data_IF_976984220441
#
_entry.id   IF_976984220441
#
_cell.length_a   1.000
_cell.length_b   1.000
_cell.length_c   1.000
_cell.angle_alpha   90.00
_cell.angle_beta   90.00
_cell.angle_gamma   90.00
#
_symmetry.space_group_name_H-M   'P 1'
#
loop_
_entity.id
_entity.type
_entity.pdbx_description
1 polymer ?
#
# COMPACT_ATOMS: atom_id res chain seq x y z
N UNK A 1 -10.50 -13.77 1.14
CA UNK A 1 -10.17 -14.78 2.66
C UNK A 1 -9.82 -13.39 3.40
N UNK A 2 -9.10 -12.51 3.03
CA UNK A 2 -8.64 -11.66 3.94
C UNK A 2 -9.70 -10.60 4.34
N UNK A 3 -10.62 -10.41 3.34
CA UNK A 3 -11.79 -9.13 4.35
C UNK A 3 -12.42 -10.39 5.11
N UNK A 4 -12.98 -11.42 4.26
CA UNK A 4 -14.51 -12.18 5.27
C UNK A 4 -14.23 -13.46 5.68
N UNK A 5 -12.70 -14.15 5.89
CA UNK A 5 -12.66 -15.25 6.29
C UNK A 5 -13.10 -16.39 5.90
N UNK A 6 -14.30 -16.88 5.68
CA UNK A 6 -14.35 -17.90 5.67
C UNK A 6 -15.60 -17.42 3.96
N UNK A 7 -15.11 -17.88 3.16
CA UNK A 7 -16.36 -17.17 1.69
C UNK A 7 -16.94 -18.42 1.21
N UNK A 8 -18.08 -18.32 0.82
CA UNK A 8 -19.06 -18.58 -0.19
C UNK A 8 -17.58 -18.58 -1.99
N UNK A 9 -17.84 -20.13 -2.10
CA UNK A 9 -16.91 -20.11 -3.60
C UNK A 9 -17.54 -21.34 -4.48
N UNK A 10 -17.46 -21.21 -5.89
CA UNK A 10 -17.89 -21.49 -7.34
C UNK A 10 -17.01 -21.01 -7.98
N UNK A 11 -16.79 -22.25 -9.13
CA UNK A 11 -15.99 -22.09 -10.08
C UNK A 11 -16.79 -22.39 -11.43
N UNK A 12 -18.18 -22.83 -10.82
CA UNK A 12 -19.37 -22.90 -11.96
C UNK A 12 -20.65 -22.20 -11.66
N UNK A 13 -21.51 -22.13 -12.61
CA UNK A 13 -22.90 -21.68 -11.73
C UNK A 13 -23.78 -22.16 -11.22
N UNK A 14 -22.89 -23.48 -10.26
CA UNK A 14 -23.36 -24.06 -9.39
C UNK A 14 -23.49 -23.15 -8.02
N UNK A 15 -24.71 -23.33 -7.22
CA UNK A 15 -24.71 -23.03 -5.99
C UNK A 15 -23.63 -22.72 -5.54
N UNK A 16 -22.69 -22.22 -4.64
CA UNK A 16 -21.78 -22.10 -3.88
C UNK A 16 -21.54 -22.50 -2.89
N UNK A 17 -20.54 -23.18 -2.18
CA UNK A 17 -20.46 -24.33 -1.11
C UNK A 17 -18.99 -23.04 -0.49
N UNK A 18 -19.45 -23.41 0.66
CA UNK A 18 -18.92 -22.50 2.00
C UNK A 18 -17.13 -23.09 2.00
N UNK A 19 -16.49 -21.86 1.90
CA UNK A 19 -15.09 -22.59 1.87
C UNK A 19 -14.58 -21.91 2.88
N UNK A 20 -13.59 -22.61 4.36
CA UNK A 20 -13.04 -22.03 5.28
C UNK A 20 -11.90 -21.18 4.58
N UNK A 21 -10.97 -20.82 5.64
CA UNK A 21 -9.80 -19.59 5.18
C UNK A 21 -9.02 -20.82 4.38
N UNK A 22 -8.45 -22.16 5.13
CA UNK A 22 -7.14 -22.77 4.91
C UNK A 22 -7.54 -24.47 3.80
N UNK A 23 -9.06 -24.00 3.63
CA UNK A 23 -9.25 -24.82 1.96
C UNK A 23 -9.79 -23.59 0.81
N UNK A 24 -9.48 -22.35 1.52
CA UNK A 24 -9.26 -21.24 0.15
C UNK A 24 -7.81 -21.31 -0.17
N UNK A 25 -7.06 -21.12 1.02
CA UNK A 25 -5.57 -20.99 0.83
C UNK A 25 -5.21 -21.98 0.26
N UNK A 26 -5.59 -23.47 -0.01
CA UNK A 26 -5.35 -24.45 -0.63
C UNK A 26 -5.40 -24.63 -1.80
N UNK A 27 -6.61 -24.02 -2.10
CA UNK A 27 -7.53 -23.73 -3.71
C UNK A 27 -6.52 -23.08 -4.29
N UNK A 28 -6.48 -21.95 -3.45
CA UNK A 28 -5.49 -20.62 -4.25
C UNK A 28 -3.43 -21.17 -4.33
N UNK A 29 -3.03 -21.86 -3.47
CA UNK A 29 -1.95 -22.67 -4.01
C UNK A 29 -1.82 -22.78 -4.74
N UNK A 30 -2.84 -24.14 -4.76
CA UNK A 30 -2.71 -25.10 -6.03
C UNK A 30 -2.75 -24.70 -7.43
N UNK A 31 -3.89 -23.42 -7.39
CA UNK A 31 -4.25 -22.68 -8.71
C UNK A 31 -2.78 -22.24 -9.51
N UNK A 32 -2.48 -21.43 -8.70
CA UNK A 32 -1.10 -20.46 -8.55
C UNK A 32 -0.46 -21.65 -8.78
N UNK A 33 0.08 -22.59 -8.46
CA UNK A 33 1.12 -23.00 -9.17
C UNK A 33 1.29 -24.28 -10.22
N UNK A 34 -0.58 -24.31 -10.92
CA UNK A 34 -0.28 -25.22 -11.65
C UNK A 34 -0.50 -24.25 -13.09
N UNK A 35 -0.77 -22.63 -12.83
CA UNK A 35 -0.34 -22.01 -13.94
C UNK A 35 0.34 -21.36 -14.06
N UNK A 36 1.56 -21.26 -12.94
CA UNK A 36 2.62 -20.67 -13.05
C UNK A 36 3.30 -20.95 -14.22
N UNK A 37 3.59 -22.10 -14.52
CA UNK A 37 4.49 -23.06 -15.62
C UNK A 37 3.92 -22.25 -17.25
N UNK A 38 2.77 -21.95 -17.11
CA UNK A 38 2.10 -21.62 -18.21
C UNK A 38 1.98 -19.73 -18.79
N UNK A 39 2.50 -18.88 -17.53
CA UNK A 39 2.35 -17.93 -17.87
C UNK A 39 3.76 -17.23 -18.74
N UNK A 40 3.51 -16.32 -18.89
CA UNK A 40 4.89 -15.22 -19.80
C UNK A 40 5.62 -15.43 -18.60
N UNK A 41 7.08 -15.64 -19.17
CA UNK A 41 8.23 -14.61 -18.40
C UNK A 41 8.44 -13.63 -18.13
N UNK A 42 8.78 -13.58 -16.88
CA UNK A 42 8.60 -12.08 -15.99
C UNK A 42 9.57 -10.79 -16.25
N UNK A 43 8.99 -10.38 -17.26
CA UNK A 43 9.72 -9.20 -17.90
C UNK A 43 9.03 -7.82 -17.72
N UNK A 44 10.03 -6.63 -17.00
CA UNK A 44 9.51 -5.44 -16.98
C UNK A 44 9.24 -4.94 -18.06
N UNK A 45 7.80 -3.82 -18.41
CA UNK A 45 7.42 -3.17 -19.34
C UNK A 45 7.31 -1.63 -18.98
N UNK A 46 7.16 -1.30 -19.90
CA UNK A 46 6.67 0.16 -20.03
C UNK A 46 5.29 0.10 -20.44
N UNK A 47 4.36 1.57 -20.63
CA UNK A 47 3.04 1.86 -21.40
C UNK A 47 3.45 1.45 -23.12
N UNK A 48 4.12 1.68 -23.58
CA UNK A 48 4.85 1.37 -24.85
C UNK A 48 4.40 0.64 -25.21
N UNK A 49 5.01 -1.17 -24.19
CA UNK A 49 5.29 -2.41 -24.43
C UNK A 49 4.07 -3.28 -24.87
N UNK A 50 3.67 -4.44 -25.69
CA UNK A 50 3.08 -4.70 -25.84
C UNK A 50 2.31 -5.95 -24.30
N UNK A 51 1.46 -5.67 -23.95
CA UNK A 51 0.94 -6.81 -22.63
C UNK A 51 1.91 -6.44 -21.51
N UNK A 52 1.72 -4.63 -21.21
CA UNK A 52 1.74 -3.80 -20.31
C UNK A 52 1.08 -4.11 -19.02
N UNK A 53 -0.34 -4.69 -19.33
CA UNK A 53 -1.31 -4.55 -18.54
C UNK A 53 -1.95 -5.89 -18.33
N UNK A 54 -1.02 -6.81 -18.69
CA UNK A 54 -1.18 -8.53 -19.11
C UNK A 54 -0.26 -8.91 -17.21
N UNK A 55 -0.42 -9.92 -16.52
CA UNK A 55 0.25 -10.55 -15.75
C UNK A 55 0.83 -11.66 -16.21
N UNK A 56 2.34 -11.92 -15.47
CA UNK A 56 2.94 -13.12 -16.24
C UNK A 56 3.54 -13.40 -14.61
N UNK A 57 4.47 -14.46 -15.30
CA UNK A 57 5.30 -15.09 -13.72
C UNK A 57 5.13 -14.13 -12.41
N UNK A 58 6.08 -12.88 -12.87
CA UNK A 58 6.32 -12.15 -11.35
C UNK A 58 4.45 -12.02 -10.55
N UNK A 59 3.50 -12.21 -11.33
CA UNK A 59 2.74 -11.64 -10.90
C UNK A 59 2.07 -12.34 -9.73
N UNK A 60 2.07 -13.75 -10.49
CA UNK A 60 1.96 -15.75 -9.98
C UNK A 60 2.70 -15.86 -8.56
N UNK A 61 4.29 -14.51 -8.66
CA UNK A 61 5.25 -14.76 -7.44
C UNK A 61 5.05 -14.21 -6.51
N UNK A 62 4.62 -12.47 -6.59
CA UNK A 62 4.00 -12.00 -5.96
C UNK A 62 3.02 -12.36 -5.21
N UNK A 63 1.59 -13.38 -5.67
CA UNK A 63 0.77 -13.50 -5.26
C UNK A 63 1.10 -14.89 -4.47
N UNK A 64 1.97 -15.33 -4.65
CA UNK A 64 2.56 -16.43 -3.75
C UNK A 64 3.11 -16.24 -2.66
N UNK A 65 3.98 -15.25 -2.98
CA UNK A 65 4.53 -14.43 -1.30
C UNK A 65 3.92 -13.94 -0.80
N UNK A 66 3.06 -13.38 -1.01
CA UNK A 66 1.70 -12.83 -0.28
C UNK A 66 0.87 -13.65 0.58
N UNK A 67 0.71 -14.88 -0.15
CA UNK A 67 -0.45 -15.96 0.26
C UNK A 67 0.91 -16.85 1.19
N UNK A 68 1.95 -17.07 1.23
CA UNK A 68 2.91 -17.91 2.00
C UNK A 68 3.02 -16.82 3.11
N UNK A 69 3.18 -15.63 3.06
CA UNK A 69 3.81 -14.61 3.96
C UNK A 69 2.44 -14.11 5.20
N UNK A 70 1.06 -14.45 4.95
CA UNK A 70 0.06 -14.61 5.73
C UNK A 70 -0.51 -15.59 5.88
N UNK A 71 0.08 -17.31 5.68
CA UNK A 71 -0.38 -18.38 5.68
C UNK A 71 -0.76 -18.61 7.17
N UNK A 72 0.14 -18.08 8.52
CA UNK A 72 -0.26 -18.32 9.80
C UNK A 72 -1.72 -17.88 10.12
N UNK A 73 -1.85 -16.80 9.46
CA UNK A 73 -3.39 -15.94 9.82
C UNK A 73 -4.21 -16.87 9.06
N UNK A 74 -4.08 -17.35 7.92
CA UNK A 74 -5.11 -18.08 7.28
C UNK A 74 -5.46 -19.62 7.86
N UNK A 75 -3.86 -20.72 8.22
CA UNK A 75 -4.54 -21.77 8.34
C UNK A 75 -3.77 -22.00 9.71
N UNK A 76 -3.36 -21.50 10.58
CA UNK A 76 -2.64 -21.41 11.71
C UNK A 76 -0.66 -21.73 11.81
N UNK A 77 -0.95 -22.03 10.94
CA UNK A 77 0.77 -22.82 10.14
C UNK A 77 1.57 -21.73 9.15
N UNK A 78 2.60 -21.16 9.87
CA UNK A 78 3.75 -20.24 8.79
C UNK A 78 4.19 -21.42 7.96
N UNK A 79 4.27 -20.34 6.89
CA UNK A 79 5.07 -20.52 5.34
C UNK A 79 6.23 -19.49 4.94
N UNK A 80 6.70 -19.06 5.87
CA UNK A 80 7.63 -17.97 5.79
C UNK A 80 9.27 -18.28 5.28
N UNK A 81 9.47 -19.87 4.93
CA UNK A 81 10.78 -19.88 3.85
C UNK A 81 10.03 -19.83 2.45
N UNK A 82 8.60 -20.61 2.35
CA UNK A 82 8.47 -20.37 1.06
C UNK A 82 8.03 -18.53 0.85
N UNK A 83 7.17 -18.34 1.53
CA UNK A 83 7.27 -16.33 1.73
C UNK A 83 8.83 -15.55 0.77
N UNK A 84 9.85 -16.09 1.30
CA UNK A 84 11.12 -15.24 1.57
C UNK A 84 11.75 -16.50 0.03
N UNK A 85 11.12 -17.18 -0.85
CA UNK A 85 11.68 -18.19 -1.63
C UNK A 85 10.96 -17.08 -3.05
N UNK A 86 10.00 -17.59 -2.69
CA UNK A 86 8.78 -16.57 -4.19
C UNK A 86 9.20 -14.81 -4.23
N UNK A 87 9.14 -14.38 -3.21
CA UNK A 87 9.75 -12.68 -2.97
C UNK A 87 11.26 -12.62 -3.59
N UNK A 88 12.18 -13.42 -3.41
CA UNK A 88 13.48 -13.39 -3.75
C UNK A 88 13.54 -13.63 -5.35
N UNK A 89 12.39 -14.39 -5.90
CA UNK A 89 12.34 -15.01 -7.43
C UNK A 89 12.12 -13.29 -8.10
N UNK A 90 11.07 -12.43 -7.50
CA UNK A 90 10.72 -11.25 -7.88
C UNK A 90 11.81 -9.94 -7.90
N UNK A 91 12.19 -10.59 -6.64
CA UNK A 91 13.75 -9.60 -6.87
C UNK A 91 14.69 -9.85 -7.68
N UNK A 92 14.89 -10.96 -7.90
CA UNK A 92 15.85 -11.36 -9.29
C UNK A 92 15.17 -11.45 -10.32
N UNK A 93 14.18 -11.10 -11.13
CA UNK A 93 13.91 -10.87 -12.24
C UNK A 93 14.28 -9.51 -12.86
N UNK A 94 13.53 -9.50 -13.97
CA UNK A 94 13.95 -8.50 -15.08
C UNK A 94 12.97 -6.98 -14.51
N UNK A 95 11.79 -7.44 -13.32
CA UNK A 95 11.27 -6.07 -12.60
C UNK A 95 12.33 -5.62 -11.54
N UNK A 96 12.31 -4.25 -11.05
CA UNK A 96 13.26 -4.16 -10.28
C UNK A 96 12.74 -2.71 -9.80
N UNK A 97 13.19 -2.10 -8.55
CA UNK A 97 13.23 -0.44 -8.10
C UNK A 97 13.37 -0.01 -8.82
N UNK A 98 12.45 1.31 -8.58
CA UNK A 98 12.95 2.70 -9.60
C UNK A 98 13.79 3.49 -8.85
N UNK A 99 15.24 3.58 -8.93
CA UNK A 99 16.09 4.12 -8.05
C UNK A 99 16.35 5.49 -8.33
N UNK A 100 15.88 6.17 -9.63
CA UNK A 100 16.30 7.32 -10.07
C UNK A 100 15.15 8.58 -10.75
N UNK A 101 15.20 9.70 -9.54
CA UNK A 101 14.15 10.88 -9.68
C UNK A 101 14.49 11.40 -11.08
N UNK A 102 13.64 12.28 -11.43
CA UNK A 102 13.63 13.33 -12.65
C UNK A 102 13.98 14.76 -12.29
N UNK A 103 14.31 15.61 -12.66
CA UNK A 103 14.21 17.11 -12.15
C UNK A 103 13.98 17.33 -10.53
N UNK A 104 12.74 17.38 -10.08
CA UNK A 104 12.17 17.92 -8.69
C UNK A 104 11.80 16.59 -7.87
N UNK A 105 11.30 15.71 -8.97
CA UNK A 105 10.35 14.26 -8.52
C UNK A 105 11.54 13.33 -7.97
N UNK A 106 11.41 12.79 -6.88
CA UNK A 106 12.31 11.80 -6.33
C UNK A 106 11.70 10.16 -7.23
N UNK A 107 12.92 9.28 -7.35
CA UNK A 107 12.33 8.24 -7.95
C UNK A 107 11.34 7.90 -7.09
N UNK A 108 10.58 7.69 -5.36
CA UNK A 108 9.47 7.47 -4.76
C UNK A 108 8.01 7.94 -5.77
N UNK A 109 8.42 9.57 -5.50
CA UNK A 109 7.01 9.98 -5.87
C UNK A 109 6.66 10.06 -7.33
N UNK A 110 7.74 9.59 -8.28
CA UNK A 110 7.76 8.87 -9.79
C UNK A 110 6.80 7.55 -9.92
N UNK A 111 6.36 6.61 -8.67
CA UNK A 111 5.43 5.92 -8.95
C UNK A 111 4.71 6.20 -8.94
N UNK A 112 3.75 7.47 -8.00
CA UNK A 112 2.38 7.69 -7.83
C UNK A 112 1.83 9.02 -8.65
N UNK A 113 2.69 9.31 -10.06
CA UNK A 113 2.98 9.88 -10.99
C UNK A 113 2.13 10.00 -12.01
N UNK A 114 0.95 11.11 -13.11
CA UNK A 114 0.40 10.58 -14.04
C UNK A 114 0.84 9.94 -15.50
N UNK A 115 2.28 9.86 -15.40
CA UNK A 115 3.24 9.37 -16.12
C UNK A 115 4.14 7.87 -15.94
N UNK A 116 3.77 7.41 -14.73
CA UNK A 116 4.30 6.28 -14.00
C UNK A 116 4.49 4.99 -14.88
N UNK A 117 3.12 5.17 -15.94
CA UNK A 117 3.53 3.87 -16.70
C UNK A 117 4.28 4.25 -17.60
N UNK A 118 4.71 5.82 -18.39
CA UNK A 118 5.58 5.66 -19.49
C UNK A 118 6.98 5.92 -18.91
N UNK A 119 7.51 6.29 -17.77
CA UNK A 119 8.88 6.49 -16.63
C UNK A 119 9.61 5.06 -16.51
N UNK A 120 10.78 5.13 -16.15
CA UNK A 120 11.42 4.11 -15.92
C UNK A 120 10.88 3.82 -14.26
N UNK A 121 9.43 4.12 -13.76
CA UNK A 121 8.54 3.24 -12.44
C UNK A 121 7.90 2.12 -12.87
N UNK A 122 7.33 2.05 -13.89
CA UNK A 122 6.86 1.48 -14.57
C UNK A 122 7.20 -0.22 -14.42
N UNK A 123 8.45 -0.29 -14.53
CA UNK A 123 9.61 -1.49 -14.21
C UNK A 123 9.16 -1.75 -12.36
N UNK A 124 9.33 -1.09 -11.58
CA UNK A 124 8.65 -1.28 -10.47
C UNK A 124 7.17 -2.16 -9.98
N UNK A 125 6.56 -1.64 -11.08
CA UNK A 125 5.39 -1.90 -11.39
C UNK A 125 4.91 -3.42 -11.96
N UNK A 126 4.97 -4.50 -10.82
CA UNK A 126 4.42 -6.01 -11.61
C UNK A 126 3.56 -6.20 -12.18
N UNK A 127 1.71 -5.75 -11.21
CA UNK A 127 0.80 -5.60 -12.02
C UNK A 127 0.11 -4.67 -11.73
N UNK A 128 -0.56 -3.85 -12.68
CA UNK A 128 -1.05 -2.47 -12.46
C UNK A 128 -2.62 -2.76 -12.81
N UNK A 129 -3.59 -1.60 -12.74
CA UNK A 129 -4.85 -1.26 -13.01
C UNK A 129 -4.52 0.31 -13.70
N UNK A 130 -4.39 0.06 -15.15
CA UNK A 130 -4.37 1.35 -16.40
C UNK A 130 -4.68 2.20 -15.78
N UNK A 131 -4.90 3.57 -16.22
CA UNK A 131 -5.45 4.54 -16.23
C UNK A 131 -4.67 5.81 -17.25
N UNK A 132 -6.16 6.20 -18.33
CA UNK A 132 -5.57 6.73 -19.15
C UNK A 132 -6.63 8.18 -19.37
N UNK A 133 -6.99 8.55 -18.23
CA UNK A 133 -7.68 9.72 -17.99
C UNK A 133 -8.97 10.25 -19.22
N UNK A 134 -9.24 9.40 -20.14
CA UNK A 134 -9.36 9.50 -21.14
C UNK A 134 -10.85 8.38 -21.76
N UNK A 135 -10.32 7.32 -21.56
CA UNK A 135 -11.55 5.92 -21.93
C UNK A 135 -11.01 5.50 -20.47
N UNK A 136 -10.44 5.42 -19.40
CA UNK A 136 -11.34 5.00 -18.07
C UNK A 136 -11.38 6.01 -17.49
N UNK A 137 -12.46 6.67 -16.91
CA UNK A 137 -13.62 7.33 -16.49
C UNK A 137 -13.69 6.92 -15.24
N UNK A 138 -13.07 7.18 -14.35
CA UNK A 138 -14.07 6.76 -13.14
C UNK A 138 -13.84 7.75 -11.68
N UNK A 139 -14.62 8.12 -11.17
CA UNK A 139 -15.00 8.68 -9.98
C UNK A 139 -14.42 7.85 -8.61
N UNK A 140 -13.53 6.84 -8.63
CA UNK A 140 -13.05 5.85 -7.64
C UNK A 140 -11.89 5.49 -8.36
N UNK A 141 -10.92 4.78 -7.68
CA UNK A 141 -9.56 4.40 -7.99
C UNK A 141 -8.52 5.22 -7.45
N UNK A 142 -7.49 6.13 -8.42
CA UNK A 142 -6.67 6.53 -8.19
C UNK A 142 -7.37 8.19 -8.09
N UNK A 143 -8.45 8.78 -8.94
CA UNK A 143 -8.88 9.70 -8.32
C UNK A 143 -9.20 10.05 -7.23
N UNK A 144 -9.72 8.80 -6.55
CA UNK A 144 -9.98 8.86 -4.94
C UNK A 144 -9.19 9.33 -3.95
N UNK A 145 -8.01 8.26 -4.43
CA UNK A 145 -7.11 8.61 -3.74
C UNK A 145 -6.30 10.34 -3.68
N UNK A 146 -6.18 10.79 -4.81
CA UNK A 146 -5.73 12.11 -5.13
C UNK A 146 -6.98 13.17 -4.46
N UNK A 147 -8.03 13.39 -4.99
CA UNK A 147 -9.09 14.22 -5.15
C UNK A 147 -8.94 13.97 -3.05
N UNK A 148 -9.43 12.67 -2.67
CA UNK A 148 -10.08 12.87 -1.35
C UNK A 148 -8.55 12.92 -0.05
N UNK A 149 -7.45 13.36 -0.28
CA UNK A 149 -6.70 13.88 -0.09
C UNK A 149 -5.73 15.26 0.07
N UNK A 150 -6.61 15.58 -0.78
CA UNK A 150 -6.35 17.52 -1.24
C UNK A 150 -7.36 18.66 -0.99
N UNK A 151 -7.08 19.60 -0.89
CA UNK A 151 -7.69 21.05 -0.71
C UNK A 151 -7.37 21.50 -1.05
N UNK A 152 -7.84 22.92 -1.16
CA UNK A 152 -8.26 24.63 -1.49
C UNK A 152 -6.35 24.91 -0.85
N UNK A 153 -6.37 24.67 0.18
CA UNK A 153 -5.15 25.24 0.94
C UNK A 153 -3.67 24.53 1.03
N UNK A 154 -3.57 23.58 0.20
CA UNK A 154 -2.63 22.90 -0.57
C UNK A 154 -1.60 23.70 -0.84
N UNK A 155 -0.03 23.82 -0.66
CA UNK A 155 0.80 24.47 -1.53
C UNK A 155 1.04 24.00 -2.97
N UNK A 156 0.96 24.35 -3.35
CA UNK A 156 1.05 23.85 -5.33
C UNK A 156 2.57 23.77 -5.70
N UNK A 157 2.86 22.43 -5.83
CA UNK A 157 4.50 22.12 -6.77
C UNK A 157 4.90 22.49 -8.19
N UNK A 158 3.89 23.11 -9.07
CA UNK A 158 3.98 23.57 -9.95
C UNK A 158 2.63 25.04 -9.99
N UNK A 159 3.24 25.90 -11.44
CA UNK A 159 2.57 27.05 -11.67
C UNK A 159 1.47 26.86 -11.91
N UNK A 160 0.67 27.56 -11.87
CA UNK A 160 -0.93 27.20 -12.02
C UNK A 160 -1.99 27.59 -10.80
N UNK A 161 -3.18 27.58 -11.78
CA UNK A 161 -4.67 27.37 -11.07
C UNK A 161 -4.94 25.95 -10.22
N UNK A 162 -5.20 26.71 -8.64
CA UNK A 162 -5.92 25.63 -8.19
C UNK A 162 -7.21 25.16 -8.35
N UNK A 163 -7.09 23.51 -8.51
CA UNK A 163 -6.69 22.68 -7.89
C UNK A 163 -5.65 21.96 -8.90
N UNK A 164 -5.53 22.13 -10.36
CA UNK A 164 -4.54 21.74 -10.80
C UNK A 164 -2.98 21.88 -10.74
N UNK A 165 -3.03 23.38 -10.37
CA UNK A 165 -1.91 23.23 -10.03
C UNK A 165 -1.05 22.44 -8.52
N UNK A 166 -1.74 21.88 -7.73
CA UNK A 166 -2.06 21.32 -6.61
C UNK A 166 -1.63 19.54 -6.72
N UNK A 167 -2.16 19.32 -7.60
CA UNK A 167 -2.56 17.36 -7.72
C UNK A 167 -2.34 16.99 -9.21
N UNK A 168 -2.42 17.91 -10.10
CA UNK A 168 -2.83 17.77 -11.82
C UNK A 168 -4.16 17.30 -12.00
N UNK A 169 -4.83 17.50 -11.00
CA UNK A 169 -6.64 17.09 -11.56
C UNK A 169 -7.30 18.35 -11.07
N UNK A 170 -8.32 18.71 -11.47
CA UNK A 170 -9.56 20.11 -11.12
C UNK A 170 -10.50 19.37 -10.29
N UNK A 171 -10.04 17.97 -9.06
CA UNK A 171 -10.91 17.93 -8.80
C UNK A 171 -9.86 17.96 -6.62
N UNK A 172 -10.63 18.12 -5.95
CA UNK A 172 -9.72 18.24 -4.68
C UNK A 172 -11.12 18.34 -3.83
N UNK A 173 -11.75 16.99 -2.63
CA UNK A 173 -12.37 16.68 -2.06
C UNK A 173 -12.05 17.27 -0.61
N UNK A 174 -10.92 17.13 0.15
CA UNK A 174 -10.85 17.61 1.12
C UNK A 174 -11.51 16.63 2.21
N UNK A 175 -11.06 15.49 2.84
CA UNK A 175 -11.19 14.58 3.03
C UNK A 175 -10.21 13.04 3.74
N UNK A 176 -9.66 12.35 3.27
CA UNK A 176 -8.19 11.74 3.80
C UNK A 176 -7.01 11.96 4.43
N UNK A 177 -7.15 12.34 5.70
CA UNK A 177 -5.71 12.41 6.25
C UNK A 177 -4.82 11.88 6.81
N UNK A 178 -3.78 11.68 6.89
CA UNK A 178 -3.06 11.13 7.59
C UNK A 178 -3.02 12.11 9.42
N UNK A 179 -2.73 10.74 10.44
CA UNK A 179 -2.55 11.24 11.81
C UNK A 179 -1.49 11.24 11.91
N UNK A 180 -1.32 11.10 13.60
CA UNK A 180 -0.09 11.64 14.78
C UNK A 180 0.66 9.84 14.34
N UNK A 181 0.23 8.80 13.88
CA UNK A 181 0.75 7.56 14.28
C UNK A 181 1.43 7.30 12.88
N UNK A 182 0.59 7.96 11.86
CA UNK A 182 1.44 7.71 10.27
C UNK A 182 2.54 8.68 10.39
N UNK A 183 2.48 9.74 10.79
CA UNK A 183 3.68 10.74 11.08
C UNK A 183 4.34 10.68 11.58
N UNK A 184 4.28 9.76 13.27
CA UNK A 184 4.99 9.52 13.90
C UNK A 184 6.00 8.42 13.45
N UNK A 185 5.89 7.68 12.56
CA UNK A 185 6.68 7.02 11.95
C UNK A 185 8.12 7.58 10.98
N UNK A 186 7.58 8.74 10.54
CA UNK A 186 8.55 9.46 10.13
C UNK A 186 9.56 10.22 10.97
N UNK A 187 8.60 11.11 12.00
CA UNK A 187 8.86 11.97 13.02
C UNK A 187 9.19 11.27 14.29
N UNK A 188 9.77 10.20 15.12
CA UNK A 188 9.48 9.40 16.17
C UNK A 188 9.56 9.96 17.36
N UNK A 189 9.80 11.18 17.50
CA UNK A 189 9.81 11.97 18.53
C UNK A 189 8.55 12.84 18.71
N UNK A 190 7.93 12.60 17.77
CA UNK A 190 6.54 13.62 17.74
C UNK A 190 6.73 15.40 17.28
N UNK A 191 7.83 15.32 16.74
CA UNK A 191 8.65 16.49 16.36
C UNK A 191 8.42 17.06 14.69
N UNK A 192 6.96 16.38 14.03
CA UNK A 192 6.85 17.02 12.68
C UNK A 192 6.60 18.26 12.47
N UNK A 193 6.74 19.11 11.79
CA UNK A 193 7.08 20.19 11.37
C UNK A 193 5.61 20.96 10.61
N UNK A 194 5.32 21.81 11.11
CA UNK A 194 4.33 22.22 10.03
C UNK A 194 4.72 23.15 8.78
N UNK A 195 5.00 22.26 7.69
CA UNK A 195 5.72 22.30 6.60
C UNK A 195 4.86 22.04 5.37
N UNK A 196 4.54 22.57 3.92
CA UNK A 196 4.36 22.12 3.06
C UNK A 196 4.61 20.42 2.43
N UNK A 197 4.21 19.92 1.60
CA UNK A 197 4.48 18.51 1.13
C UNK A 197 5.76 18.78 0.39
N UNK A 198 6.24 19.85 -0.15
CA UNK A 198 7.80 19.59 -1.07
C UNK A 198 8.54 20.14 -0.08
N UNK A 199 8.35 20.47 1.03
CA UNK A 199 9.45 20.51 2.40
C UNK A 199 9.70 19.18 3.32
N UNK A 200 8.64 18.62 3.12
CA UNK A 200 8.47 17.59 4.29
C UNK A 200 9.28 16.55 4.19
N UNK A 201 9.74 15.74 2.83
CA UNK A 201 10.55 14.71 2.49
C UNK A 201 12.03 15.30 3.06
N UNK A 202 11.92 16.46 3.23
CA UNK A 202 13.63 16.97 3.60
C UNK A 202 13.64 17.01 4.35
N UNK A 203 12.67 17.43 5.36
CA UNK A 203 12.50 17.83 7.12
C UNK A 203 12.51 15.90 7.86
N UNK A 204 11.56 15.09 7.04
CA UNK A 204 11.89 13.82 7.31
C UNK A 204 12.97 13.31 7.17
N UNK A 205 14.10 13.58 6.34
CA UNK A 205 15.37 12.85 5.61
C UNK A 205 14.50 11.12 4.99
N UNK A 206 13.51 11.60 4.48
CA UNK A 206 12.81 10.64 4.00
C UNK A 206 11.55 10.63 2.60
N UNK A 207 11.99 10.43 1.50
CA UNK A 207 11.40 11.20 0.26
C UNK A 207 10.05 10.30 0.06
N UNK A 208 9.76 9.23 0.91
CA UNK A 208 8.23 8.85 1.07
C UNK A 208 7.51 9.69 2.29
N UNK A 209 7.86 11.25 3.00
CA UNK A 209 7.38 11.73 3.53
C UNK A 209 6.53 13.05 2.79
N UNK A 210 5.76 12.32 2.20
CA UNK A 210 4.98 13.69 1.52
C UNK A 210 3.19 13.36 2.00
N UNK A 211 3.75 14.58 2.80
CA UNK A 211 2.59 15.45 3.70
C UNK A 211 2.55 16.57 3.62
N UNK A 212 1.45 17.02 3.11
CA UNK A 212 1.23 18.93 3.63
C UNK A 212 0.80 19.19 5.49
N UNK A 213 1.65 19.50 6.06
CA UNK A 213 1.59 19.65 7.18
C UNK A 213 1.17 21.56 7.55
N UNK A 214 1.32 22.34 6.64
CA UNK A 214 1.48 23.82 6.32
C UNK A 214 -0.08 24.55 7.10
N UNK A 215 -0.25 24.97 8.02
CA UNK A 215 -1.42 24.96 8.99
C UNK A 215 -2.33 24.58 9.13
N UNK A 216 -2.00 23.26 9.48
CA UNK A 216 -2.49 21.60 9.66
C UNK A 216 -2.24 21.29 11.28
N UNK A 217 -3.45 20.51 11.69
CA UNK A 217 -2.70 20.01 13.38
C UNK A 217 -2.81 18.45 13.46
N UNK A 218 -1.60 17.87 14.05
CA UNK A 218 -2.22 16.79 14.36
C UNK A 218 -2.57 16.30 15.50
N UNK A 219 -3.24 17.09 16.41
CA UNK A 219 -4.12 17.28 17.67
C UNK A 219 -5.03 17.67 17.48
N UNK A 220 -6.03 16.78 17.13
CA UNK A 220 -7.61 16.91 17.27
C UNK A 220 -8.82 17.23 17.98
N UNK A 221 -7.77 17.62 19.50
CA UNK A 221 -8.43 18.25 20.80
C UNK A 221 -9.46 16.46 21.17
N UNK A 222 -10.80 17.02 21.08
CA UNK A 222 -11.45 15.49 22.00
C UNK A 222 -11.83 14.66 20.99
N UNK A 223 -11.30 14.69 19.23
CA UNK A 223 -11.48 13.51 18.56
C UNK A 223 -12.83 14.17 17.50
N UNK A 224 -13.05 15.58 17.35
CA UNK A 224 -13.95 15.96 16.48
C UNK A 224 -13.24 16.55 15.30
N UNK A 225 -13.89 15.97 14.08
CA UNK A 225 -12.77 16.37 13.06
C UNK A 225 -13.77 16.66 11.82
N UNK A 226 -13.90 17.98 12.38
CA UNK A 226 -14.78 19.12 11.75
C UNK A 226 -14.16 19.60 10.44
N UNK A 227 -12.72 19.97 10.55
CA UNK A 227 -11.82 20.34 9.30
C UNK A 227 -10.99 19.64 8.83
N UNK A 228 -10.75 19.84 7.50
CA UNK A 228 -9.55 18.85 6.74
C UNK A 228 -8.34 19.50 7.31
N UNK A 229 -8.31 20.52 7.90
CA UNK A 229 -6.80 20.79 8.51
C UNK A 229 -6.73 20.06 9.84
N UNK A 230 -7.52 19.28 10.36
CA UNK A 230 -7.46 18.39 11.25
C UNK A 230 -6.61 16.78 10.81
N UNK A 231 -5.41 16.98 11.14
CA UNK A 231 -4.46 15.65 10.38
C UNK A 231 -3.63 16.32 9.01
N UNK A 232 -2.51 15.96 8.65
CA UNK A 232 -1.81 16.49 7.40
C UNK A 232 -2.35 15.60 6.46
N UNK A 233 -2.36 16.41 5.41
CA UNK A 233 -2.81 15.80 4.45
C UNK A 233 -1.84 15.23 3.62
N UNK A 234 -2.45 14.11 2.31
CA UNK A 234 -1.62 13.36 1.95
C UNK A 234 -1.17 13.66 0.41
N UNK A 235 -0.35 14.33 0.31
CA UNK A 235 0.22 14.29 -1.42
C UNK A 235 0.85 13.13 -2.15
N UNK A 236 1.42 12.41 -1.78
CA UNK A 236 1.18 10.77 -2.40
C UNK A 236 0.86 10.61 -3.80
N UNK A 237 -0.13 10.68 -4.09
CA UNK A 237 -0.73 10.62 -5.31
C UNK A 237 -1.14 12.29 -6.14
N UNK A 238 -0.42 11.89 -7.42
CA UNK A 238 -0.83 13.05 -8.32
C UNK A 238 -0.47 12.83 -9.59
N UNK A 239 -1.27 13.66 -10.30
CA UNK A 239 -1.69 13.52 -11.87
C UNK A 239 -0.60 14.60 -12.48
N UNK A 240 0.50 15.11 -11.89
CA UNK A 240 1.73 15.63 -13.06
C UNK A 240 2.54 14.31 -13.36
N UNK A 241 3.13 14.95 -14.11
CA UNK A 241 4.18 14.35 -15.13
C UNK A 241 5.67 14.54 -15.09
N UNK A 242 6.37 13.91 -15.27
CA UNK A 242 7.90 14.48 -14.50
C UNK A 242 8.64 15.40 -15.48
N UNK A 243 7.63 16.11 -16.74
CA UNK A 243 8.30 17.47 -17.03
C UNK A 243 7.36 18.37 -16.60
N UNK A 244 6.77 18.33 -15.40
CA UNK A 244 6.18 19.35 -14.58
C UNK A 244 4.15 19.25 -15.16
N UNK A 245 4.35 19.03 -16.35
CA UNK A 245 2.62 18.85 -17.18
C UNK A 245 1.88 18.10 -16.36
N UNK A 246 0.68 18.33 -16.83
CA UNK A 246 -0.35 17.58 -16.00
C UNK A 246 -0.89 16.05 -17.27
N UNK A 247 -1.80 15.91 -16.48
CA UNK A 247 -2.78 14.41 -17.32
C UNK A 247 -3.24 14.97 -18.33
N UNK A 248 -3.96 14.29 -19.32
CA UNK A 248 -4.65 14.19 -20.49
C UNK A 248 -5.85 15.16 -19.94
N UNK A 249 -6.67 14.96 -18.73
CA UNK A 249 -7.98 15.35 -18.65
C UNK A 249 -7.74 15.56 -17.32
N UNK A 250 -8.77 16.97 -16.96
CA UNK A 250 -8.93 17.94 -15.55
C UNK A 250 -9.45 16.75 -14.49
N UNK A 251 -10.43 16.31 -14.93
CA UNK A 251 -10.90 15.27 -13.74
C UNK A 251 -10.35 13.72 -13.66
N UNK A 252 -10.09 12.98 -14.68
CA UNK A 252 -9.70 11.66 -14.58
C UNK A 252 -8.10 11.63 -14.48
N UNK A 253 -7.16 11.05 -14.13
CA UNK A 253 -6.27 10.72 -13.90
C UNK A 253 -5.46 9.83 -15.10
N UNK A 254 -3.89 9.83 -15.11
CA UNK A 254 -3.71 8.65 -16.41
C UNK A 254 -2.44 7.80 -15.16
N UNK A 255 -2.76 8.56 -13.80
CA UNK A 255 -1.92 7.67 -12.73
C UNK A 255 -2.48 6.08 -12.88
N UNK A 256 -1.46 5.44 -13.29
CA UNK A 256 -1.80 3.96 -13.25
C UNK A 256 -1.58 3.71 -11.99
N UNK A 257 -2.51 2.63 -11.13
CA UNK A 257 -2.48 1.84 -9.64
C UNK A 257 -1.70 0.69 -9.89
N UNK A 258 -0.39 0.23 -9.24
CA UNK A 258 0.66 -1.04 -9.35
C UNK A 258 -0.02 -1.36 -7.91
N UNK A 259 -0.72 -2.23 -8.89
CA UNK A 259 -1.40 -3.61 -7.60
C UNK A 259 -0.92 -4.74 -6.80
N UNK A 260 0.62 -4.55 -7.67
CA UNK A 260 1.76 -5.35 -6.74
C UNK A 260 2.87 -4.26 -7.51
N UNK A 261 4.10 -3.68 -6.39
CA UNK A 261 5.62 -3.38 -7.14
C UNK A 261 6.39 -4.04 -6.21
N UNK A 262 7.66 -4.34 -6.98
CA UNK A 262 8.86 -4.84 -6.42
C UNK A 262 8.89 -4.74 -4.77
N UNK A 263 8.86 -3.52 -4.27
CA UNK A 263 9.24 -3.08 -3.11
C UNK A 263 8.56 -3.98 -2.05
N UNK A 264 7.14 -4.49 -2.26
CA UNK A 264 6.55 -5.68 -1.88
C UNK A 264 7.45 -6.89 -1.63
N UNK A 265 7.75 -7.67 -2.64
CA UNK A 265 8.98 -8.53 -2.53
C UNK A 265 9.90 -8.46 -1.50
N UNK A 266 10.66 -7.09 -1.59
CA UNK A 266 11.89 -6.65 -0.57
C UNK A 266 11.56 -6.83 1.26
N UNK A 267 9.99 -6.33 1.17
CA UNK A 267 9.38 -6.44 2.39
C UNK A 267 8.72 -7.61 3.05
N UNK A 268 8.58 -8.18 1.59
CA UNK A 268 7.90 -9.84 2.31
C UNK A 268 9.57 -10.88 2.35
N UNK A 269 10.72 -10.42 1.55
CA UNK A 269 11.88 -11.39 1.97
C UNK A 269 12.63 -10.67 3.37
N UNK A 270 12.12 -9.63 3.49
CA UNK A 270 13.27 -8.93 5.37
C UNK A 270 12.01 -9.19 6.12
N UNK A 271 10.75 -9.46 5.97
CA UNK A 271 10.05 -10.06 7.21
C UNK A 271 10.00 -11.57 7.21
N UNK A 272 10.33 -11.96 6.08
CA UNK A 272 9.64 -13.65 6.20
C UNK A 272 10.77 -14.24 6.99
N UNK A 273 12.36 -13.88 6.62
CA UNK A 273 13.41 -14.13 6.89
C UNK A 273 14.29 -13.75 8.01
N UNK A 274 12.77 -12.30 8.98
CA UNK A 274 13.29 -12.05 9.81
C UNK A 274 12.76 -12.79 10.90
N UNK A 275 11.41 -13.68 10.85
CA UNK A 275 10.33 -14.25 11.41
C UNK A 275 11.43 -15.55 11.47
N UNK A 276 12.05 -16.18 10.40
CA UNK A 276 12.94 -17.43 10.52
C UNK A 276 13.79 -17.39 11.31
N UNK A 277 14.79 -16.11 11.47
CA UNK A 277 16.07 -15.22 12.06
C UNK A 277 15.53 -14.79 13.85
N UNK A 278 14.42 -15.57 14.44
CA UNK A 278 14.37 -14.68 15.72
C UNK A 278 13.90 -13.65 16.09
N UNK A 279 13.12 -12.90 14.85
CA UNK A 279 12.62 -11.69 14.82
C UNK A 279 12.91 -10.59 14.74
N UNK A 280 14.24 -11.01 14.20
CA UNK A 280 15.89 -9.63 13.75
C UNK A 280 15.86 -10.12 12.06
N UNK A 281 15.97 -9.28 11.06
CA UNK A 281 16.61 -9.23 9.97
C UNK A 281 18.00 -10.13 9.90
N UNK A 282 17.99 -11.01 8.90
CA UNK A 282 19.24 -11.39 8.08
C UNK A 282 20.21 -10.27 7.62
N UNK A 283 21.34 -10.50 7.52
CA UNK A 283 22.03 -9.46 6.54
C UNK A 283 21.40 -9.34 5.09
N UNK A 284 20.65 -10.17 4.51
CA UNK A 284 20.31 -9.84 3.12
C UNK A 284 19.30 -9.57 3.21
N UNK A 285 17.77 -9.48 4.19
CA UNK A 285 17.01 -8.87 4.85
C UNK A 285 17.20 -7.58 5.14
N UNK A 286 18.63 -7.13 5.61
CA UNK A 286 18.31 -5.70 5.75
C UNK A 286 18.72 -5.11 4.94
N UNK A 287 19.93 -5.88 4.17
CA UNK A 287 20.15 -5.02 2.78
C UNK A 287 19.14 -4.75 1.75
N UNK A 288 17.98 -6.01 1.83
CA UNK A 288 16.39 -5.42 1.08
C UNK A 288 16.04 -4.30 1.45
N UNK A 289 15.96 -4.09 3.03
CA UNK A 289 14.95 -2.90 3.77
C UNK A 289 15.87 -1.52 3.35
N UNK A 290 17.08 -1.87 3.36
CA UNK A 290 18.68 -0.75 3.05
C UNK A 290 17.87 -0.24 1.99
N UNK A 291 18.08 -1.05 0.85
CA UNK A 291 17.25 -0.68 -1.01
C UNK A 291 16.79 0.45 -0.73
N UNK A 292 15.44 -0.21 -0.15
CA UNK A 292 14.43 0.83 -0.26
C UNK A 292 14.31 2.26 0.31
N UNK A 293 15.32 2.24 1.78
CA UNK A 293 15.74 3.43 2.20
C UNK A 293 16.73 4.16 1.61
N UNK A 294 17.35 3.57 0.61
CA UNK A 294 18.41 4.64 0.25
C UNK A 294 17.98 4.83 -1.20
N UNK A 295 16.67 4.27 -1.58
CA UNK A 295 15.89 4.75 -2.57
C UNK A 295 15.26 6.01 -2.48
N UNK A 296 14.89 5.93 -1.15
CA UNK A 296 13.77 7.40 -0.26
C UNK A 296 14.89 8.31 0.42
N UNK A 297 16.11 8.29 -0.18
CA UNK A 297 17.20 9.15 1.29
C UNK A 297 16.91 9.05 2.75
N UNK A 298 16.43 7.74 2.77
CA UNK A 298 16.55 7.60 3.93
C UNK A 298 17.42 6.83 5.07
N UNK A 299 17.69 6.91 6.47
CA UNK A 299 18.80 6.61 7.21
C UNK A 299 18.79 5.16 7.18
N UNK A 300 19.89 4.25 6.83
CA UNK A 300 19.78 2.78 6.47
C UNK A 300 20.58 2.35 8.09
N UNK A 301 20.12 1.40 8.43
CA UNK A 301 20.35 0.40 9.74
C UNK A 301 21.36 -0.64 9.46
N UNK A 302 21.73 -1.54 10.58
CA UNK A 302 22.43 -2.81 10.31
C UNK A 302 21.91 -3.70 10.63
N UNK A 303 20.37 -3.52 11.54
CA UNK A 303 19.08 -4.75 11.60
C UNK A 303 18.44 -4.17 11.84
N UNK A 304 17.25 -4.80 11.70
CA UNK A 304 15.76 -4.50 11.98
C UNK A 304 14.94 -5.28 12.79
N UNK A 305 14.26 -5.09 13.58
CA UNK A 305 13.60 -5.90 14.47
C UNK A 305 11.59 -6.01 13.46
N UNK A 306 11.55 -7.03 13.82
CA UNK A 306 9.40 -7.26 13.11
C UNK A 306 9.00 -5.75 13.64
N UNK A 307 8.93 -5.56 14.43
CA UNK A 307 8.43 -3.73 14.98
C UNK A 307 8.98 -3.13 14.26
N UNK A 308 10.49 -2.65 13.77
CA UNK A 308 10.63 -2.18 12.94
C UNK A 308 10.17 -1.86 11.09
N UNK A 309 10.31 -3.40 11.24
CA UNK A 309 9.45 -3.70 9.75
C UNK A 309 8.25 -3.47 9.76
N UNK A 310 7.05 -3.73 11.02
CA UNK A 310 5.72 -3.32 10.87
C UNK A 310 5.60 -2.14 10.60
N UNK A 311 6.69 -1.35 11.03
CA UNK A 311 6.71 0.80 10.40
C UNK A 311 7.68 0.79 8.99
N UNK A 312 8.51 0.35 8.73
CA UNK A 312 8.78 0.31 7.36
C UNK A 312 7.46 -0.34 6.07
N UNK A 313 6.85 -1.23 6.81
CA UNK A 313 5.64 -1.41 5.62
C UNK A 313 4.90 -0.06 5.91
N UNK A 314 4.89 0.74 6.72
CA UNK A 314 3.27 1.87 6.98
C UNK A 314 4.25 2.75 5.74
N UNK A 315 5.44 2.98 6.04
CA UNK A 315 6.37 4.10 5.59
C UNK A 315 6.63 3.93 3.73
N UNK A 316 6.31 2.38 3.57
CA UNK A 316 6.54 2.61 2.07
C UNK A 316 5.18 2.48 1.20
N UNK A 317 4.41 1.67 2.45
CA UNK A 317 2.92 1.17 1.45
C UNK A 317 1.54 2.01 2.06
N UNK A 318 1.98 3.22 2.91
CA UNK A 318 0.67 3.92 2.50
C UNK A 318 0.00 4.37 1.84
N UNK A 319 -1.47 4.14 1.95
CA UNK A 319 -2.27 4.46 0.67
C UNK A 319 -2.13 3.87 -0.28
N UNK A 320 -1.71 2.75 -0.37
CA UNK A 320 -1.71 1.21 -0.96
C UNK A 320 -2.75 0.38 -0.31
N UNK A 321 -3.33 0.30 0.34
CA UNK A 321 -4.73 -1.02 1.03
C UNK A 321 -3.62 -2.13 1.62
N UNK A 322 -2.06 -1.87 2.26
CA UNK A 322 -1.71 -3.37 2.66
C UNK A 322 -1.58 -2.69 4.24
N UNK A 323 -2.11 -2.03 4.97
CA UNK A 323 -2.01 -1.75 6.35
C UNK A 323 -2.77 -2.37 7.26
N UNK A 324 -4.33 -3.07 7.01
CA UNK A 324 -4.78 -3.76 7.70
C UNK A 324 -4.15 -4.72 7.80
N UNK A 325 -4.37 -5.75 7.08
CA UNK A 325 -3.31 -7.30 6.50
C UNK A 325 -2.32 -7.36 7.66
N UNK A 326 -1.36 -6.01 7.40
CA UNK A 326 0.09 -6.43 7.83
C UNK A 326 -0.07 -5.99 9.21
N UNK A 327 -1.34 -5.52 9.65
CA UNK A 327 -1.26 -5.36 10.96
C UNK A 327 -1.82 -6.22 11.88
N UNK A 328 -2.82 -6.86 10.91
CA UNK A 328 -3.25 -8.26 11.52
C UNK A 328 -1.91 -9.25 11.22
N UNK A 329 -1.34 -9.46 10.09
CA UNK A 329 -0.54 -10.90 10.42
C UNK A 329 0.90 -9.96 11.55
N UNK A 330 0.96 -9.00 12.03
CA UNK A 330 1.80 -8.39 13.52
C UNK A 330 1.18 -8.77 14.41
N UNK A 331 -0.23 -9.38 14.45
CA UNK A 331 -0.95 -9.18 15.72
C UNK A 331 -1.02 -7.69 16.67
N UNK A 332 -1.40 -6.58 16.05
CA UNK A 332 -1.44 -5.74 16.07
C UNK A 332 -3.39 -4.80 15.74
N UNK A 333 -4.01 -5.67 14.93
CA UNK A 333 -5.04 -5.33 14.57
C UNK A 333 -6.28 -5.20 15.73
N UNK A 334 -6.86 -7.09 15.51
CA UNK A 334 -7.63 -7.28 16.85
C UNK A 334 -6.84 -7.52 17.91
N UNK A 335 -7.74 -7.93 19.24
CA UNK A 335 -6.96 -8.59 20.01
C UNK A 335 -6.83 -7.56 21.00
N UNK A 336 -6.19 -8.20 22.33
CA UNK A 336 -6.15 -7.16 23.20
C UNK A 336 -4.22 -7.16 23.27
N UNK A 337 -3.80 -6.47 22.01
CA UNK A 337 -2.30 -6.34 21.77
C UNK A 337 -2.06 -4.66 22.58
N UNK A 338 -2.88 -4.23 23.01
CA UNK A 338 -2.21 -2.27 23.27
C UNK A 338 -1.54 -1.89 22.06
N UNK A 339 -1.87 -2.21 20.86
CA UNK A 339 -1.35 -1.19 19.50
C UNK A 339 -3.02 -0.11 19.11
N UNK A 340 -2.48 0.40 19.68
CA UNK A 340 -3.86 1.22 19.46
C UNK A 340 -3.38 2.73 19.19
N UNK A 341 -3.95 3.21 17.77
CA UNK A 341 -3.83 4.17 17.40
C UNK A 341 -4.81 5.14 17.46
N UNK A 342 -4.36 6.71 17.37
CA UNK A 342 -5.34 7.66 17.30
C UNK A 342 -7.11 7.48 16.99
N UNK A 343 -7.94 7.48 17.80
CA UNK A 343 -9.14 6.98 17.15
C UNK A 343 -9.78 5.77 16.86
N UNK A 344 -8.35 5.23 17.20
CA UNK A 344 -9.16 3.30 16.96
C UNK A 344 -10.13 3.03 17.75
N UNK A 345 -11.56 2.33 17.10
CA UNK A 345 -12.41 2.31 18.16
C UNK A 345 -13.27 3.86 18.63
N UNK A 346 -12.90 4.83 17.78
CA UNK A 346 -13.65 6.44 18.08
C UNK A 346 -13.34 7.11 19.17
N UNK A 347 -12.49 6.32 20.29
CA UNK A 347 -11.65 7.19 21.59
C UNK A 347 -10.38 7.87 20.79
N UNK A 348 -9.76 9.01 21.32
CA UNK A 348 -8.78 9.88 21.22
C UNK A 348 -7.50 9.49 21.65
N UNK A 349 -7.51 8.40 22.24
CA UNK A 349 -6.69 7.48 23.01
C UNK A 349 -6.09 5.94 22.36
N UNK A 350 -7.13 5.73 21.25
CA UNK A 350 -7.51 4.22 20.61
C UNK A 350 -8.21 3.55 22.06
N UNK A 351 -8.69 2.64 21.65
CA UNK A 351 -8.84 1.02 22.04
C UNK A 351 -8.42 0.21 21.48
N UNK A 352 -8.49 -1.16 22.27
CA UNK A 352 -8.56 -2.49 21.78
C UNK A 352 -10.06 -2.99 20.97
N UNK A 353 -9.35 -3.09 19.63
CA UNK A 353 -10.64 -4.28 19.54
C UNK A 353 -10.83 -5.62 19.92
N UNK A 354 -11.29 -6.14 19.54
CA UNK A 354 -11.93 -7.81 19.49
C UNK A 354 -11.41 -8.28 18.42
N UNK A 355 -10.82 -9.25 18.52
CA UNK A 355 -10.24 -10.47 17.72
C UNK A 355 -10.94 -10.45 16.15
N UNK A 356 -12.58 -11.25 16.64
CA UNK A 356 -13.17 -11.05 15.53
C UNK A 356 -13.08 -10.17 14.63
N UNK A 357 -12.87 -8.55 14.96
CA UNK A 357 -13.03 -7.51 13.97
C UNK A 357 -11.77 -7.56 12.85
N UNK A 358 -10.51 -8.49 12.85
CA UNK A 358 -9.69 -9.41 12.06
C UNK A 358 -10.58 -9.51 10.81
N UNK A 359 -11.98 -9.72 11.08
CA UNK A 359 -12.19 -9.93 9.71
C UNK A 359 -13.66 -9.42 9.45
N UNK A 360 -14.33 -8.81 8.35
CA UNK A 360 -15.88 -7.93 8.56
C UNK A 360 -16.53 -8.89 8.68
N UNK A 361 -17.76 -8.32 9.45
CA UNK A 361 -19.50 -8.68 9.05
C UNK A 361 -19.84 -9.19 7.48
N UNK A 362 -19.90 -10.31 7.94
CA UNK A 362 -20.78 -10.47 6.10
C UNK A 362 -22.44 -9.43 5.95
N UNK A 363 -22.37 -8.87 5.08
CA UNK A 363 -23.41 -7.75 4.67
C UNK A 363 -24.91 -8.66 4.95
N UNK A 364 -25.73 -8.29 5.92
CA UNK A 364 -27.25 -9.07 6.74
C UNK A 364 -27.97 -9.21 5.27
N UNK A 365 -28.01 -8.64 4.31
CA UNK A 365 -28.76 -9.33 3.13
C UNK A 365 -28.18 -10.56 2.34
N UNK A 366 -26.63 -10.22 2.87
CA UNK A 366 -25.92 -12.16 2.00
C UNK A 366 -25.87 -13.14 3.17
N UNK A 367 -26.32 -12.97 4.49
CA UNK A 367 -26.45 -13.76 5.59
C UNK A 367 -28.06 -14.86 5.20
N UNK A 368 -27.98 -16.11 4.14
CA UNK A 368 -29.33 -16.72 3.96
C UNK A 368 -29.00 -18.04 3.53
N UNK A 369 -29.52 -19.57 3.72
CA UNK A 369 -29.12 -20.30 3.65
C UNK A 369 -27.79 -20.33 4.09
N UNK A 370 -27.11 -21.38 3.37
CA UNK A 370 -25.62 -21.81 3.50
C UNK A 370 -24.47 -20.80 4.45
N UNK A 371 -24.75 -19.87 4.11
CA UNK A 371 -24.32 -18.25 4.61
C UNK A 371 -24.35 -17.87 5.73
N UNK A 372 -23.42 -18.25 6.84
CA UNK A 372 -24.05 -17.79 7.89
C UNK A 372 -22.93 -16.54 8.50
N UNK A 373 -23.27 -16.20 8.93
CA UNK A 373 -22.50 -14.46 9.65
C UNK A 373 -21.33 -15.01 10.30
N UNK A 374 -19.59 -14.08 10.24
CA UNK A 374 -18.80 -14.24 11.04
C UNK A 374 -18.78 -14.71 13.04
N UNK A 375 -18.15 -15.42 13.45
CA UNK A 375 -18.45 -15.13 14.58
C UNK A 375 -18.12 -14.01 15.43
N UNK A 376 -18.77 -13.60 16.29
CA UNK A 376 -18.75 -12.38 16.90
C UNK A 376 -19.48 -11.21 16.29
N UNK A 377 -20.76 -11.75 15.13
CA UNK A 377 -21.11 -10.47 14.75
C UNK A 377 -22.19 -10.97 14.59
#
# INVERSE_FOLDING_TARGET
MDAFGNVPFATTLEKPVRYTRAEMYAWLEKELLEIEPQMSEAKSKTSSDAGYYRADKAAVWMLLSRLYLNAEVYTGTPQWQKAADYAQRVMKSDYHLNLTGVGKWSAYQMLFMGDNGETSAAREGVFRIGQDGVTTTSWAGTLFLMAGAYDGDMHADVTGTYPQATNGTGQAWGGNRARTDLINKFFPNGDAPNVSCTEMPAAANDDRAIFDGKDRTLDNGDGYLSSFKAGFAVAKWNNFKTDNSVGKNDNYPDTDFFLFRVAEAYLTYAEATARLNGGTTTKEGTDAVNALRDRAHAVKRSAYSLSDLCDEWSREFYYEGLRRPTLIRFGRFGGNNNYNWSYKGGAKAGRNFDAYRNIFAIPAAQVKGAITQNPGY
#
